data_IF_898525697600
#
_entry.id   IF_898525697600
#
_cell.length_a   1.000
_cell.length_b   1.000
_cell.length_c   1.000
_cell.angle_alpha   90.00
_cell.angle_beta   90.00
_cell.angle_gamma   90.00
#
_symmetry.space_group_name_H-M   'P 1'
#
loop_
_entity.id
_entity.type
_entity.pdbx_description
1 polymer ?
#
# COMPACT_ATOMS: atom_id res chain seq x y z
N UNK A 1 13.25 9.48 -30.01
CA UNK A 1 13.32 8.61 -28.59
C UNK A 1 12.61 8.72 -27.24
N UNK A 2 11.29 8.05 -27.50
CA UNK A 2 10.47 8.21 -26.00
C UNK A 2 11.40 7.56 -25.18
N UNK A 3 11.71 8.63 -23.91
CA UNK A 3 12.62 7.33 -22.45
C UNK A 3 11.28 6.46 -21.88
N UNK A 4 11.27 5.38 -21.53
CA UNK A 4 10.98 4.27 -21.57
C UNK A 4 10.90 4.70 -20.09
N UNK A 5 9.40 4.95 -18.88
CA UNK A 5 9.33 5.30 -17.81
C UNK A 5 10.12 3.89 -16.87
N UNK A 6 10.48 4.27 -15.30
CA UNK A 6 10.85 3.14 -14.59
C UNK A 6 9.85 3.57 -13.32
N UNK A 7 9.40 2.51 -13.44
CA UNK A 7 8.22 2.38 -12.60
C UNK A 7 8.72 1.41 -11.80
N UNK A 8 7.99 1.25 -10.20
CA UNK A 8 8.03 0.41 -9.40
C UNK A 8 6.49 0.55 -8.78
N UNK A 9 6.41 -1.10 -8.04
CA UNK A 9 5.00 -0.76 -7.24
C UNK A 9 5.23 -1.02 -6.30
N UNK A 10 4.88 -0.76 -5.07
CA UNK A 10 4.78 -0.58 -3.97
C UNK A 10 3.07 -1.37 -3.20
N UNK A 11 2.64 -2.20 -2.32
CA UNK A 11 2.33 -3.06 -2.04
C UNK A 11 1.84 -3.47 -0.62
N UNK A 12 1.38 -3.31 0.58
CA UNK A 12 1.37 -3.26 1.78
C UNK A 12 1.76 -4.71 2.81
N UNK A 13 1.22 -5.82 2.12
CA UNK A 13 1.96 -7.31 2.20
C UNK A 13 1.70 -8.18 1.52
N UNK A 14 2.89 -9.12 1.18
CA UNK A 14 2.47 -10.49 0.44
C UNK A 14 2.51 -11.77 1.40
N UNK A 15 1.78 -11.36 1.89
CA UNK A 15 1.44 -12.86 2.45
C UNK A 15 0.25 -14.04 2.43
N UNK A 16 -0.77 -12.84 1.79
CA UNK A 16 -2.09 -13.92 1.15
C UNK A 16 -2.75 -13.71 0.21
N UNK A 17 -3.27 -14.45 -0.84
CA UNK A 17 -4.55 -13.84 -2.07
C UNK A 17 -5.60 -13.50 -1.39
N UNK A 18 -6.15 -12.05 -2.37
CA UNK A 18 -7.14 -11.47 -1.88
C UNK A 18 -7.93 -10.99 -3.44
N UNK A 19 -8.28 -9.96 -3.08
CA UNK A 19 -8.72 -8.82 -4.30
C UNK A 19 -7.74 -7.69 -4.94
N UNK A 20 -6.61 -7.26 -4.04
CA UNK A 20 -5.99 -6.31 -4.30
C UNK A 20 -4.47 -6.97 -4.93
N UNK A 21 -4.44 -8.74 -4.90
CA UNK A 21 -3.69 -8.90 -5.60
C UNK A 21 -3.69 -9.21 -7.41
N UNK A 22 -5.18 -9.32 -7.47
CA UNK A 22 -5.64 -9.23 -8.84
C UNK A 22 -5.27 -7.74 -9.61
N UNK A 23 -5.35 -6.69 -9.03
CA UNK A 23 -5.07 -5.26 -9.10
C UNK A 23 -3.68 -5.33 -9.39
N UNK A 24 -2.71 -6.16 -8.50
CA UNK A 24 -1.52 -6.46 -8.69
C UNK A 24 -0.84 -6.83 -9.78
N UNK A 25 -1.20 -7.81 -10.26
CA UNK A 25 -1.16 -8.93 -11.56
C UNK A 25 -1.66 -8.36 -12.77
N UNK A 26 -2.72 -7.40 -12.91
CA UNK A 26 -2.92 -6.57 -13.81
C UNK A 26 -2.11 -5.20 -14.06
N UNK A 27 -1.43 -4.89 -13.12
CA UNK A 27 -0.74 -3.78 -13.22
C UNK A 27 0.63 -4.48 -13.92
N UNK A 28 1.40 -5.64 -13.55
CA UNK A 28 2.11 -6.28 -14.09
C UNK A 28 2.29 -6.63 -15.48
N UNK A 29 0.55 -7.40 -15.63
CA UNK A 29 0.95 -7.26 -17.34
C UNK A 29 1.64 -5.93 -18.36
N UNK A 30 0.97 -4.93 -17.72
CA UNK A 30 0.99 -3.41 -18.12
C UNK A 30 2.83 -3.26 -18.26
N UNK A 31 3.02 -3.61 -16.93
CA UNK A 31 4.49 -3.04 -16.64
C UNK A 31 5.42 -4.17 -15.65
N UNK A 32 5.51 -5.62 -17.00
CA UNK A 32 6.59 -6.68 -16.27
C UNK A 32 7.93 -6.57 -15.62
N UNK A 33 8.55 -5.40 -15.69
CA UNK A 33 9.45 -4.70 -15.41
C UNK A 33 9.89 -4.28 -13.97
N UNK A 34 8.56 -3.85 -14.26
CA UNK A 34 8.35 -2.98 -12.50
C UNK A 34 8.76 -3.88 -11.24
N UNK A 35 9.55 -3.61 -10.58
CA UNK A 35 9.68 -4.67 -9.16
C UNK A 35 8.43 -4.10 -8.42
N UNK A 36 8.45 -4.97 -6.97
CA UNK A 36 7.42 -4.83 -6.36
C UNK A 36 8.02 -4.95 -4.70
N UNK A 37 8.01 -3.89 -4.38
CA UNK A 37 8.24 -3.55 -3.07
C UNK A 37 7.19 -3.91 -1.91
N UNK A 38 7.64 -4.19 -0.44
CA UNK A 38 6.73 -4.86 0.05
C UNK A 38 7.08 -4.69 1.75
N UNK A 39 6.36 -4.32 2.70
CA UNK A 39 6.62 -4.63 4.24
C UNK A 39 7.65 -5.75 4.35
N UNK A 40 6.42 -7.36 4.02
CA UNK A 40 7.06 -8.62 4.42
C UNK A 40 6.50 -9.08 3.08
N UNK A 41 7.11 -10.27 3.11
CA UNK A 41 6.80 -11.31 1.79
C UNK A 41 6.62 -12.91 2.38
N UNK A 42 6.02 -13.90 1.81
CA UNK A 42 6.05 -15.03 2.59
C UNK A 42 5.13 -16.03 1.11
N UNK A 43 6.17 -16.26 0.62
CA UNK A 43 6.58 -17.17 -0.76
C UNK A 43 5.87 -18.40 -0.45
N UNK A 44 5.21 -18.95 0.92
CA UNK A 44 5.00 -20.24 0.57
C UNK A 44 3.19 -19.65 0.89
N UNK A 45 2.76 -18.54 1.23
CA UNK A 45 1.57 -18.19 1.12
C UNK A 45 1.34 -17.88 0.22
N UNK A 46 1.88 -16.49 -0.33
CA UNK A 46 1.12 -15.59 -1.99
C UNK A 46 2.10 -16.32 -3.26
N UNK A 47 2.37 -17.28 -3.61
CA UNK A 47 3.15 -17.78 -5.03
C UNK A 47 2.55 -17.60 -6.69
N UNK A 48 1.30 -16.25 -6.26
CA UNK A 48 1.22 -15.52 -7.01
C UNK A 48 2.05 -14.27 -7.33
N UNK A 49 3.00 -14.37 -6.15
CA UNK A 49 3.38 -12.98 -6.22
C UNK A 49 5.22 -13.26 -7.12
N UNK A 50 4.99 -14.38 -7.56
CA UNK A 50 6.50 -15.65 -8.22
C UNK A 50 6.75 -14.60 -9.36
N UNK A 51 5.96 -14.32 -10.24
CA UNK A 51 6.02 -13.55 -11.51
C UNK A 51 6.51 -11.85 -11.55
N UNK A 52 6.63 -11.43 -10.35
CA UNK A 52 7.36 -10.25 -9.44
C UNK A 52 8.87 -10.17 -9.02
N UNK A 53 9.57 -9.59 -9.44
CA UNK A 53 10.87 -9.11 -8.47
C UNK A 53 10.35 -8.33 -7.72
N UNK A 54 10.40 -9.29 -6.43
CA UNK A 54 9.96 -8.97 -5.01
C UNK A 54 11.06 -8.18 -4.05
N UNK A 55 11.02 -6.91 -3.53
CA UNK A 55 11.64 -6.39 -2.90
C UNK A 55 11.02 -6.59 -1.17
N UNK A 56 11.28 -6.94 -0.31
CA UNK A 56 11.02 -7.23 1.00
C UNK A 56 11.37 -5.78 1.31
N UNK A 57 10.72 -5.23 2.99
CA UNK A 57 11.90 -4.37 3.45
C UNK A 57 12.41 -5.01 4.54
N UNK A 58 13.31 -4.65 5.26
CA UNK A 58 13.78 -4.89 6.83
C UNK A 58 13.09 -5.43 7.80
N UNK A 59 11.92 -5.26 7.66
CA UNK A 59 11.57 -5.84 8.35
C UNK A 59 10.57 -7.50 7.56
N UNK A 60 11.08 -7.92 6.81
CA UNK A 60 11.38 -9.14 6.87
C UNK A 60 12.19 -10.24 7.59
N UNK A 61 13.17 -9.52 8.25
CA UNK A 61 14.18 -10.11 8.76
C UNK A 61 14.16 -10.23 10.48
N UNK A 62 12.97 -9.12 10.81
CA UNK A 62 12.61 -9.18 12.49
C UNK A 62 11.69 -10.44 12.79
N UNK A 63 12.05 -10.88 13.94
CA UNK A 63 11.76 -12.08 14.11
C UNK A 63 9.80 -12.04 14.49
N UNK A 64 9.13 -12.55 14.22
CA UNK A 64 7.78 -12.80 14.23
C UNK A 64 7.25 -11.92 13.45
N UNK A 65 7.76 -10.61 12.76
CA UNK A 65 6.84 -9.85 11.96
C UNK A 65 6.65 -10.09 10.39
N UNK A 66 6.84 -11.31 9.70
CA UNK A 66 6.16 -11.78 8.86
C UNK A 66 5.07 -12.19 8.83
N UNK A 67 4.44 -13.02 10.18
CA UNK A 67 3.35 -13.06 10.59
C UNK A 67 2.45 -12.56 11.30
N UNK A 68 3.12 -11.74 12.32
CA UNK A 68 2.44 -10.55 13.36
C UNK A 68 2.88 -9.54 13.21
N UNK A 69 2.62 -8.85 11.88
CA UNK A 69 3.38 -7.59 11.67
C UNK A 69 2.26 -6.47 12.49
N UNK A 70 1.09 -7.02 12.80
CA UNK A 70 0.30 -6.04 13.83
C UNK A 70 0.76 -6.29 15.38
N UNK A 71 1.91 -6.55 15.61
CA UNK A 71 2.32 -6.11 16.80
C UNK A 71 3.79 -4.90 16.80
N UNK A 72 3.93 -4.76 15.68
CA UNK A 72 4.93 -3.55 14.99
C UNK A 72 3.93 -2.50 14.48
N UNK A 73 2.66 -1.91 14.97
CA UNK A 73 1.89 -0.77 13.72
C UNK A 73 3.03 0.91 14.08
N UNK A 74 4.01 0.97 14.60
CA UNK A 74 4.97 1.85 15.04
C UNK A 74 5.99 1.72 13.85
N UNK A 75 6.48 0.20 13.62
CA UNK A 75 7.31 -0.20 12.62
C UNK A 75 7.65 -0.28 10.90
N UNK A 76 6.17 -0.35 10.68
CA UNK A 76 5.77 -0.42 9.46
C UNK A 76 5.53 0.56 8.46
N UNK A 77 5.41 1.92 9.31
CA UNK A 77 5.75 3.25 8.49
C UNK A 77 6.98 3.73 7.98
N UNK A 78 8.01 3.06 9.17
CA UNK A 78 9.60 3.18 8.77
C UNK A 78 10.09 2.39 8.10
N UNK A 79 9.53 0.86 7.84
CA UNK A 79 9.77 0.02 7.06
C UNK A 79 9.58 0.87 5.20
N UNK A 80 8.29 1.29 5.04
CA UNK A 80 7.89 2.22 3.51
C UNK A 80 9.25 3.22 3.13
N UNK A 81 9.56 3.65 4.47
CA UNK A 81 10.10 5.12 4.40
C UNK A 81 11.96 4.79 4.24
N UNK A 82 11.99 3.48 4.94
CA UNK A 82 13.57 3.36 4.29
C UNK A 82 13.66 2.77 3.18
N UNK A 83 12.50 2.65 2.03
CA UNK A 83 13.06 2.19 0.64
C UNK A 83 13.55 3.58 0.05
N UNK A 84 14.55 3.50 -1.29
CA UNK A 84 14.94 4.37 -2.16
C UNK A 84 14.12 4.20 -3.38
N UNK A 85 13.97 5.02 -4.00
CA UNK A 85 13.37 5.26 -5.11
C UNK A 85 13.50 6.11 -6.19
N UNK A 86 14.96 6.57 -5.73
CA UNK A 86 15.66 7.42 -6.53
C UNK A 86 16.08 7.31 -8.26
N UNK A 87 15.68 5.83 -8.25
CA UNK A 87 16.39 5.27 -10.01
C UNK A 87 14.78 5.41 -10.61
N UNK A 88 13.54 5.68 -9.94
CA UNK A 88 12.31 5.16 -10.49
C UNK A 88 11.58 6.63 -11.03
N UNK A 89 11.13 7.01 -12.14
CA UNK A 89 10.15 7.86 -12.73
C UNK A 89 8.72 7.96 -12.11
N UNK A 90 8.26 7.06 -11.66
CA UNK A 90 6.98 6.57 -10.92
C UNK A 90 7.28 5.23 -10.08
N UNK A 91 6.50 5.95 -9.06
CA UNK A 91 6.01 4.99 -7.88
C UNK A 91 4.42 4.77 -7.76
N UNK A 92 3.87 3.73 -7.38
CA UNK A 92 2.76 3.31 -7.84
C UNK A 92 2.37 2.27 -6.38
N UNK A 93 1.51 3.42 -5.18
CA UNK A 93 1.35 2.89 -4.28
C UNK A 93 -0.08 1.54 -4.40
N UNK A 94 -0.05 0.67 -3.69
CA UNK A 94 -1.39 -0.26 -3.95
C UNK A 94 -1.71 -0.49 -2.08
N UNK A 95 -2.86 0.29 -1.72
CA UNK A 95 -2.58 0.45 -0.55
C UNK A 95 -3.70 0.44 -0.25
N UNK A 96 -4.31 -0.45 1.34
CA UNK A 96 -5.09 -0.44 2.27
C UNK A 96 -4.88 0.28 4.12
N UNK A 97 -3.08 0.27 3.90
CA UNK A 97 -2.78 0.34 4.91
C UNK A 97 -1.45 1.36 5.12
N UNK A 98 -0.27 0.73 4.93
CA UNK A 98 0.89 1.39 5.10
C UNK A 98 1.72 1.88 3.64
N UNK A 99 1.42 1.06 2.63
CA UNK A 99 2.15 1.56 1.33
C UNK A 99 2.28 2.71 0.93
N UNK A 100 1.69 3.63 1.54
CA UNK A 100 1.35 5.11 1.16
C UNK A 100 2.65 6.01 1.42
N UNK A 101 3.37 5.26 3.03
CA UNK A 101 4.65 5.88 3.71
C UNK A 101 5.41 6.07 2.83
N UNK A 102 5.81 5.89 1.55
CA UNK A 102 6.96 5.87 0.41
C UNK A 102 7.77 7.44 0.78
N UNK A 103 8.71 7.62 0.65
CA UNK A 103 8.91 8.99 0.58
C UNK A 103 10.10 9.39 -1.45
N UNK A 104 9.61 10.04 -1.87
CA UNK A 104 9.96 10.05 -2.91
C UNK A 104 10.68 11.51 -2.97
N UNK A 105 11.43 11.78 -4.33
CA UNK A 105 12.30 13.14 -5.06
C UNK A 105 11.17 13.66 -5.27
N UNK A 106 11.25 15.30 -5.66
CA UNK A 106 10.39 15.84 -6.01
C UNK A 106 10.45 15.61 -7.55
N UNK A 107 10.94 14.57 -8.30
CA UNK A 107 11.28 14.68 -10.02
C UNK A 107 10.57 13.22 -9.69
N UNK A 108 10.18 12.11 -8.92
CA UNK A 108 9.56 11.17 -8.96
C UNK A 108 7.47 11.42 -8.52
N UNK A 109 7.17 10.36 -9.37
CA UNK A 109 5.66 10.69 -9.26
C UNK A 109 5.47 9.95 -8.25
N UNK A 110 4.51 10.13 -7.28
CA UNK A 110 4.07 8.91 -6.03
C UNK A 110 2.17 9.06 -6.36
N UNK A 111 1.94 8.13 -7.03
CA UNK A 111 0.33 7.62 -7.43
C UNK A 111 -0.07 6.75 -6.55
N UNK A 112 -1.14 6.90 -5.34
CA UNK A 112 -1.84 6.17 -4.58
C UNK A 112 -3.22 5.34 -5.33
N UNK A 113 -2.84 4.28 -5.60
CA UNK A 113 -3.87 2.96 -5.91
C UNK A 113 -4.67 2.64 -4.43
N UNK A 114 -5.48 3.74 -4.02
CA UNK A 114 -6.52 3.67 -2.57
C UNK A 114 -7.74 2.56 -2.63
N UNK A 115 -7.00 1.77 -2.23
CA UNK A 115 -8.00 0.29 -1.75
C UNK A 115 -8.64 0.59 -0.63
N UNK A 116 -8.57 1.26 0.65
CA UNK A 116 -9.44 2.17 1.50
C UNK A 116 -8.30 2.85 2.41
N UNK A 117 -8.69 4.08 3.03
CA UNK A 117 -7.80 4.72 3.96
C UNK A 117 -7.64 3.12 4.89
N UNK A 118 -6.92 3.71 5.95
CA UNK A 118 -6.45 2.58 6.97
C UNK A 118 -7.45 2.37 7.38
N UNK A 119 -7.72 0.79 7.17
CA UNK A 119 -9.54 0.23 7.62
C UNK A 119 -9.66 0.47 9.29
N UNK A 120 -8.41 -0.10 9.84
CA UNK A 120 -8.27 0.04 11.76
C UNK A 120 -8.29 1.19 12.12
N UNK A 121 -7.85 2.38 11.51
CA UNK A 121 -8.05 3.51 12.12
C UNK A 121 -9.09 4.46 11.62
N UNK A 122 -10.02 3.63 10.19
CA UNK A 122 -11.25 4.75 9.92
C UNK A 122 -12.18 3.88 10.08
N UNK A 123 -12.58 3.71 8.85
CA UNK A 123 -13.99 2.72 8.82
C UNK A 123 -14.04 1.95 9.38
N UNK A 124 -13.10 1.09 9.85
CA UNK A 124 -13.44 -0.70 10.69
C UNK A 124 -13.07 -0.08 11.78
N UNK A 125 -12.81 1.26 12.53
CA UNK A 125 -12.12 1.28 13.95
C UNK A 125 -12.92 0.65 15.18
N UNK A 126 -14.14 0.83 15.37
CA UNK A 126 -14.72 0.28 16.20
C UNK A 126 -14.83 -1.47 16.29
N UNK A 127 -15.18 -2.22 14.94
CA UNK A 127 -14.75 -3.42 15.32
C UNK A 127 -12.93 -3.85 15.72
N UNK A 128 -12.39 -3.40 15.18
CA UNK A 128 -10.75 -3.71 16.03
C UNK A 128 -10.39 -3.33 17.09
N UNK A 129 -11.31 -2.01 17.44
CA UNK A 129 -10.92 -1.17 19.06
C UNK A 129 -11.69 -2.45 19.86
N UNK A 130 -12.36 -3.16 19.52
CA UNK A 130 -12.69 -4.20 20.41
C UNK A 130 -12.18 -5.51 20.93
N UNK A 131 -11.08 -5.83 20.33
CA UNK A 131 -10.75 -6.45 19.80
C UNK A 131 -9.40 -6.27 20.49
N UNK A 132 -8.76 -4.83 20.46
CA UNK A 132 -7.69 -4.59 20.97
C UNK A 132 -7.20 -3.20 21.74
N UNK A 133 -7.33 -3.59 22.97
CA UNK A 133 -6.93 -2.35 24.15
C UNK A 133 -5.87 -1.62 23.49
N UNK A 134 -4.77 -2.40 23.15
CA UNK A 134 -3.47 -1.25 22.57
C UNK A 134 -3.97 -0.76 21.53
N UNK A 135 -4.36 -1.23 20.53
CA UNK A 135 -4.53 0.05 19.14
C UNK A 135 -5.59 0.81 19.40
N UNK A 136 -6.98 1.12 20.69
CA UNK A 136 -7.93 1.79 21.27
C UNK A 136 -6.50 3.14 21.77
N UNK A 137 -5.70 2.49 22.45
CA UNK A 137 -4.44 3.79 23.52
C UNK A 137 -3.68 4.32 22.19
N UNK A 138 -3.56 3.63 21.26
CA UNK A 138 -2.45 4.18 20.32
C UNK A 138 -3.39 4.68 19.10
N UNK A 139 -4.62 4.72 18.92
CA UNK A 139 -4.97 5.10 17.80
C UNK A 139 -4.95 6.83 17.43
N UNK A 140 -5.15 7.89 18.25
CA UNK A 140 -5.01 8.98 18.46
C UNK A 140 -3.37 9.31 17.56
N UNK A 141 -2.30 8.64 18.17
CA UNK A 141 -0.93 9.07 17.44
C UNK A 141 -1.15 8.26 15.99
N UNK A 142 -1.49 7.28 15.98
CA UNK A 142 -1.18 6.11 14.51
C UNK A 142 -2.34 7.29 13.51
N UNK A 143 -3.65 8.15 13.72
CA UNK A 143 -4.43 8.89 12.94
C UNK A 143 -2.94 9.87 12.80
N UNK A 144 -2.93 10.34 13.79
CA UNK A 144 -1.90 11.75 13.23
C UNK A 144 -0.53 11.17 11.74
N UNK A 145 0.04 10.22 12.13
CA UNK A 145 0.77 9.20 11.42
C UNK A 145 0.01 8.77 9.95
N UNK A 146 -0.83 8.29 9.71
CA UNK A 146 -1.84 8.56 9.13
C UNK A 146 -1.95 9.31 7.91
N UNK A 147 -2.29 10.40 8.68
CA UNK A 147 -2.84 11.59 7.86
C UNK A 147 -1.58 12.24 7.13
N UNK A 148 -0.58 12.34 7.87
CA UNK A 148 0.96 12.57 7.32
C UNK A 148 1.32 11.41 6.02
N UNK A 149 1.17 10.07 6.08
CA UNK A 149 1.83 9.18 5.33
C UNK A 149 0.80 9.68 3.82
N UNK A 150 -0.40 9.92 4.18
CA UNK A 150 -1.40 10.62 3.18
C UNK A 150 -1.56 11.80 2.63
N UNK A 151 -0.50 12.19 2.57
CA UNK A 151 -0.16 13.67 2.70
C UNK A 151 1.13 13.37 1.12
N UNK A 152 1.63 12.18 1.30
CA UNK A 152 2.79 12.10 0.55
C UNK A 152 2.80 11.66 -0.73
N UNK A 153 1.24 10.63 -1.51
CA UNK A 153 1.32 11.16 -3.08
C UNK A 153 0.89 12.29 -3.55
N UNK A 154 1.37 12.48 -4.89
CA UNK A 154 0.47 13.59 -5.35
C UNK A 154 -0.34 13.17 -5.75
N UNK A 155 -0.88 12.26 -6.32
CA UNK A 155 -2.23 11.41 -6.77
C UNK A 155 -2.99 10.45 -6.38
N UNK A 156 -4.07 10.83 -5.59
CA UNK A 156 -5.18 9.63 -5.48
C UNK A 156 -5.65 8.73 -6.40
N UNK A 157 -5.85 7.54 -6.50
CA UNK A 157 -6.61 7.08 -7.64
C UNK A 157 -7.66 6.41 -6.58
N UNK A 158 -9.43 5.99 -6.53
CA UNK A 158 -9.48 4.91 -5.70
C UNK A 158 -10.21 4.03 -6.87
N UNK A 159 -10.66 3.08 -6.25
CA UNK A 159 -11.17 1.93 -6.44
C UNK A 159 -12.24 1.40 -6.63
N UNK A 160 -13.51 2.44 -6.06
CA UNK A 160 -14.63 2.95 -6.53
C UNK A 160 -14.56 4.25 -5.56
N UNK A 161 -16.26 4.73 -5.57
CA UNK A 161 -16.86 5.79 -5.36
C UNK A 161 -16.88 6.05 -3.91
N UNK A 162 -17.45 4.57 -3.17
CA UNK A 162 -17.23 4.67 -1.75
C UNK A 162 -16.02 5.40 -1.25
N UNK A 163 -14.24 4.42 -1.70
CA UNK A 163 -13.33 4.65 -1.39
C UNK A 163 -12.70 6.25 -1.76
N UNK A 164 -13.20 7.05 -2.97
CA UNK A 164 -13.25 8.36 -3.09
C UNK A 164 -13.99 8.83 -1.76
N UNK A 165 -14.89 9.05 -1.77
CA UNK A 165 -15.86 9.31 -1.01
C UNK A 165 -15.08 9.40 0.69
N UNK A 166 -14.61 8.28 1.24
CA UNK A 166 -13.63 7.96 2.37
C UNK A 166 -12.23 8.90 2.45
N UNK A 167 -11.84 8.62 1.44
CA UNK A 167 -10.54 9.52 1.38
C UNK A 167 -10.69 10.93 1.47
N UNK A 168 -11.49 11.99 0.46
CA UNK A 168 -11.74 12.86 0.55
C UNK A 168 -12.32 13.30 2.39
N UNK A 169 -13.33 12.42 3.13
CA UNK A 169 -13.42 12.43 4.51
C UNK A 169 -12.60 12.23 5.28
N UNK A 170 -11.55 10.84 5.64
CA UNK A 170 -10.84 10.93 6.10
C UNK A 170 -9.32 11.42 6.40
N UNK A 171 -8.99 11.91 4.66
CA UNK A 171 -7.45 12.65 4.39
C UNK A 171 -7.80 13.92 4.16
N UNK A 172 -8.77 14.78 3.58
CA UNK A 172 -9.11 15.54 3.27
C UNK A 172 -8.67 15.73 1.48
N UNK A 173 -8.30 15.28 0.95
CA UNK A 173 -7.25 14.56 -0.33
C UNK A 173 -8.74 14.27 -1.33
N UNK A 174 -7.97 15.41 -2.34
CA UNK A 174 -9.07 14.91 -3.80
C UNK A 174 -8.16 13.60 -4.84
N UNK A 175 -9.69 13.29 -5.16
CA UNK A 175 -9.26 11.57 -5.85
C UNK A 175 -9.27 11.91 -7.29
N UNK A 176 -8.60 12.29 -8.00
CA UNK A 176 -8.23 12.21 -9.97
C UNK A 176 -8.82 11.35 -10.49
N UNK A 177 -9.52 10.25 -10.21
CA UNK A 177 -10.20 9.00 -10.94
C UNK A 177 -10.27 7.76 -10.21
N UNK A 178 -11.55 7.35 -10.02
CA UNK A 178 -12.30 6.25 -9.79
C UNK A 178 -11.55 5.16 -10.96
N UNK A 179 -10.64 3.98 -10.73
CA UNK A 179 -10.64 3.33 -11.42
C UNK A 179 -11.32 1.96 -10.37
N UNK A 180 -11.90 0.58 -11.28
CA UNK A 180 -12.72 -0.01 -10.65
C UNK A 180 -11.97 -1.47 -10.90
N UNK A 181 -10.78 -2.65 -9.91
CA UNK A 181 -10.56 -3.17 -9.87
C UNK A 181 -11.02 -4.37 -11.29
N UNK A 182 -9.64 -5.17 -11.14
CA UNK A 182 -10.28 -5.77 -12.74
C UNK A 182 -10.93 -7.24 -12.11
N UNK A 183 -11.77 -7.41 -13.36
CA UNK A 183 -12.85 -8.46 -12.86
C UNK A 183 -12.62 -9.61 -13.50
N UNK A 184 -12.46 -11.20 -13.89
CA UNK A 184 -11.91 -11.84 -14.45
C UNK A 184 -13.85 -12.48 -15.33
N UNK A 185 -13.63 -12.23 -16.14
CA UNK A 185 -14.86 -12.66 -16.56
C UNK A 185 -15.17 -14.23 -17.36
N UNK A 186 -13.92 -14.72 -17.28
CA UNK A 186 -13.62 -16.26 -17.84
C UNK A 186 -14.38 -17.12 -17.11
N UNK A 187 -14.63 -17.02 -16.19
CA UNK A 187 -15.00 -18.15 -14.75
C UNK A 187 -16.68 -18.25 -15.02
#
# INVERSE_FOLDING_TARGET
>A
MTKQLRIALVYDRINKWGGAERVLLALHEIWPEAPLYTAVYDPAKAGWADVFTVRPSFLQYVPFAKHHHEWFPWATPMAFESFLFDDYDVVISITSAEAKYIITKPSTLHICYCLTPTRYLWSGYEEYARSSQLLTMMAPVLRRWDIVGSSRPDYYIAISQRVKARIEKYYGRSVEKVIYPPVDTDQ
#
